data_IF_907174123660
#
_entry.id   IF_907174123660
#
_cell.length_a   1.000
_cell.length_b   1.000
_cell.length_c   1.000
_cell.angle_alpha   90.00
_cell.angle_beta   90.00
_cell.angle_gamma   90.00
#
_symmetry.space_group_name_H-M   'P 1'
#
loop_
_entity.id
_entity.type
_entity.pdbx_description
1 polymer ?
#
# COMPACT_ATOMS: atom_id res chain seq x y z
N UNK A 1 2.81 11.59 -7.34
CA UNK A 1 3.55 12.09 -6.02
C UNK A 1 2.75 13.40 -5.72
N UNK A 2 2.69 14.14 -6.87
CA UNK A 2 1.75 14.74 -6.34
C UNK A 2 0.33 15.01 -6.09
N UNK A 3 -0.32 13.81 -6.42
CA UNK A 3 -1.43 13.08 -6.05
C UNK A 3 -1.73 12.61 -4.40
N UNK A 4 -0.29 12.46 -4.58
CA UNK A 4 -0.19 11.77 -2.60
C UNK A 4 0.34 13.12 -2.09
N UNK A 5 0.48 14.19 -2.23
CA UNK A 5 0.93 15.36 -1.34
C UNK A 5 -0.85 16.18 -1.29
N UNK A 6 -0.94 16.49 -2.49
CA UNK A 6 -3.25 16.80 -2.10
C UNK A 6 -3.93 16.50 -1.28
N UNK A 7 -3.65 15.18 -1.53
CA UNK A 7 -4.35 14.20 -0.64
C UNK A 7 -4.13 14.23 0.78
N UNK A 8 -3.02 14.35 1.06
CA UNK A 8 -2.06 14.39 2.33
C UNK A 8 -2.97 15.85 3.18
N UNK A 9 -3.01 16.85 2.57
CA UNK A 9 -3.22 18.26 2.65
C UNK A 9 -4.98 17.89 3.25
N UNK A 10 -5.06 17.83 2.62
CA UNK A 10 -6.77 17.70 2.11
C UNK A 10 -7.68 16.88 2.64
N UNK A 11 -6.75 15.40 3.33
CA UNK A 11 -7.87 14.71 3.29
C UNK A 11 -8.00 14.44 4.88
N UNK A 12 -6.95 14.62 5.72
CA UNK A 12 -7.01 14.47 7.19
C UNK A 12 -6.60 15.68 7.70
N UNK A 13 -6.87 16.27 8.93
CA UNK A 13 -6.38 17.75 9.94
C UNK A 13 -5.11 16.89 10.17
N UNK A 14 -4.62 15.63 10.36
CA UNK A 14 -3.22 15.26 10.61
C UNK A 14 -2.49 16.05 10.25
N UNK A 15 -2.49 15.74 9.11
CA UNK A 15 -1.44 16.42 8.08
C UNK A 15 -1.08 17.70 8.18
N UNK A 16 -1.80 18.75 8.21
CA UNK A 16 -1.98 20.61 8.73
C UNK A 16 -1.96 20.28 9.97
N UNK A 17 -2.07 19.34 11.31
CA UNK A 17 -1.56 19.98 12.22
C UNK A 17 0.04 19.26 12.45
N UNK A 18 0.46 18.44 11.50
CA UNK A 18 2.11 17.85 11.57
C UNK A 18 2.01 16.58 12.68
N UNK A 19 1.06 16.03 12.82
CA UNK A 19 1.10 15.26 14.10
C UNK A 19 0.58 13.52 13.10
N UNK A 20 0.36 13.54 12.25
CA UNK A 20 0.00 11.94 11.37
C UNK A 20 1.38 10.83 11.67
N UNK A 21 2.81 11.37 11.73
CA UNK A 21 3.72 10.43 12.51
C UNK A 21 3.80 9.84 13.83
N UNK A 22 2.61 10.53 14.31
CA UNK A 22 2.16 10.25 15.94
C UNK A 22 1.48 8.78 15.94
N UNK A 23 0.87 8.86 14.44
CA UNK A 23 -0.15 7.51 14.57
C UNK A 23 0.70 6.72 13.46
N UNK A 24 1.19 6.80 12.77
CA UNK A 24 1.13 6.45 11.53
C UNK A 24 2.30 5.07 11.49
N UNK A 25 3.63 5.52 12.51
CA UNK A 25 4.41 3.72 12.89
C UNK A 25 3.55 2.77 13.55
N UNK A 26 2.82 2.94 14.08
CA UNK A 26 2.15 1.86 14.99
C UNK A 26 0.67 1.20 14.68
N UNK A 27 0.49 2.31 13.78
CA UNK A 27 -0.95 1.55 13.33
C UNK A 27 -0.94 1.32 11.34
N UNK A 28 0.25 1.32 10.85
CA UNK A 28 0.81 1.01 9.47
C UNK A 28 0.45 -0.90 9.73
N UNK A 29 -0.37 -1.26 8.36
CA UNK A 29 -0.20 -2.58 8.23
C UNK A 29 0.39 -3.68 8.83
N UNK A 30 1.47 -3.68 8.05
CA UNK A 30 2.79 -4.56 9.13
C UNK A 30 4.05 -3.87 9.62
N UNK A 31 3.76 -3.40 10.70
CA UNK A 31 5.21 -2.32 10.86
C UNK A 31 6.36 -3.49 11.43
N UNK A 32 7.80 -2.44 10.88
CA UNK A 32 8.61 -3.59 11.14
C UNK A 32 9.65 -2.75 12.31
N UNK A 33 10.36 -3.12 13.07
CA UNK A 33 10.74 -3.03 14.12
C UNK A 33 11.63 -1.16 14.22
N UNK A 34 11.96 -0.82 12.75
CA UNK A 34 12.61 0.26 13.08
C UNK A 34 11.12 1.02 13.42
N UNK A 35 10.03 0.63 12.97
CA UNK A 35 8.72 1.58 13.39
C UNK A 35 8.29 1.37 14.71
N UNK A 36 8.83 0.46 15.89
CA UNK A 36 8.87 0.70 16.75
C UNK A 36 9.60 1.65 17.29
N UNK A 37 10.79 1.88 17.34
CA UNK A 37 11.81 2.91 17.57
C UNK A 37 11.31 4.20 16.91
N UNK A 38 11.34 4.74 15.67
CA UNK A 38 10.76 5.33 15.55
C UNK A 38 9.27 6.05 15.54
N UNK A 39 8.48 5.17 16.21
CA UNK A 39 7.48 5.69 17.00
C UNK A 39 7.71 6.44 18.41
N UNK A 40 8.52 6.60 18.85
CA UNK A 40 9.03 6.72 20.17
C UNK A 40 10.06 8.17 20.19
N UNK A 41 10.21 8.26 19.10
CA UNK A 41 10.73 9.63 18.51
C UNK A 41 10.33 10.88 19.11
N UNK A 42 10.91 12.22 19.72
CA UNK A 42 10.34 13.19 20.08
C UNK A 42 9.32 13.97 19.41
N UNK A 43 7.94 14.45 19.71
CA UNK A 43 7.46 15.63 18.53
C UNK A 43 7.94 16.11 17.61
N UNK A 44 8.72 16.60 18.06
CA UNK A 44 9.27 17.74 16.92
C UNK A 44 10.26 17.08 16.01
N UNK A 45 10.33 15.40 16.07
CA UNK A 45 10.96 14.92 15.09
C UNK A 45 9.75 14.51 14.28
N UNK A 46 8.83 13.94 14.60
CA UNK A 46 7.58 13.63 13.78
C UNK A 46 6.89 15.23 12.71
N UNK A 47 6.74 16.32 13.26
CA UNK A 47 6.18 16.95 12.75
C UNK A 47 7.19 17.12 11.48
N UNK A 48 8.58 17.27 11.66
CA UNK A 48 9.91 17.84 10.67
C UNK A 48 10.16 16.49 9.52
N UNK A 49 9.79 14.91 10.32
CA UNK A 49 9.00 14.36 8.77
C UNK A 49 8.02 14.66 8.30
N UNK A 50 6.87 15.13 8.70
CA UNK A 50 5.35 15.37 7.93
C UNK A 50 5.41 16.82 6.84
N UNK A 51 6.42 17.62 7.53
CA UNK A 51 6.98 19.00 6.39
C UNK A 51 7.87 18.60 5.25
N UNK A 52 8.86 17.76 5.98
CA UNK A 52 10.16 16.72 4.63
C UNK A 52 9.04 16.17 3.74
N UNK A 53 8.25 15.51 4.49
CA UNK A 53 7.52 14.45 3.53
C UNK A 53 6.55 15.92 2.60
N UNK A 54 5.73 16.93 3.06
CA UNK A 54 5.19 18.15 2.12
C UNK A 54 5.93 18.42 1.61
N UNK A 55 7.38 18.77 1.56
CA UNK A 55 8.02 19.60 0.73
C UNK A 55 8.64 18.22 -0.44
N UNK A 56 8.63 16.87 -0.17
CA UNK A 56 9.04 16.48 -1.15
C UNK A 56 8.07 16.32 -1.83
N UNK A 57 6.79 15.66 -1.45
CA UNK A 57 5.71 15.38 -2.40
C UNK A 57 4.63 16.23 -3.46
N UNK A 58 4.99 17.54 -3.10
CA UNK A 58 4.94 18.92 -3.32
C UNK A 58 5.59 19.72 -4.18
N UNK A 59 6.57 19.98 -3.45
CA UNK A 59 7.24 20.86 -3.76
C UNK A 59 8.55 20.44 -4.56
N UNK A 60 9.46 19.46 -4.34
CA UNK A 60 10.35 18.83 -4.94
C UNK A 60 10.13 18.35 -5.80
N UNK A 61 8.81 17.62 -5.75
CA UNK A 61 8.11 16.68 -7.12
C UNK A 61 7.54 18.20 -7.86
N UNK A 62 7.17 18.94 -7.95
CA UNK A 62 7.03 20.30 -9.00
C UNK A 62 8.56 20.70 -9.96
N UNK A 63 9.32 20.99 -8.59
CA UNK A 63 10.45 21.49 -9.32
C UNK A 63 11.23 20.48 -10.24
N UNK A 64 11.31 18.75 -9.33
CA UNK A 64 11.73 17.85 -10.32
C UNK A 64 11.00 17.69 -11.72
N UNK A 65 9.67 17.70 -11.55
CA UNK A 65 8.94 17.06 -12.57
C UNK A 65 8.70 18.34 -13.47
N UNK A 66 9.01 19.76 -13.15
CA UNK A 66 9.35 20.67 -14.38
C UNK A 66 8.69 21.53 -14.02
N UNK A 67 7.29 21.89 -13.35
CA UNK A 67 6.45 22.87 -13.46
C UNK A 67 7.07 24.09 -13.33
N UNK A 68 8.14 24.41 -13.25
CA UNK A 68 9.65 25.49 -13.09
C UNK A 68 10.52 25.41 -14.05
N UNK A 69 10.37 23.91 -15.03
CA UNK A 69 10.87 23.93 -16.14
C UNK A 69 11.23 24.20 -17.25
N UNK A 70 10.31 25.19 -17.48
CA UNK A 70 10.34 25.68 -18.66
C UNK A 70 10.94 26.92 -18.56
N UNK A 71 11.02 27.34 -17.75
CA UNK A 71 12.45 28.35 -17.90
C UNK A 71 13.69 27.46 -17.54
N UNK A 72 13.68 26.21 -16.99
CA UNK A 72 15.26 25.47 -16.70
C UNK A 72 15.30 25.00 -18.30
N UNK A 73 14.45 24.38 -19.44
CA UNK A 73 14.62 23.69 -20.70
C UNK A 73 14.68 24.79 -21.52
N UNK A 74 13.91 26.04 -20.87
CA UNK A 74 14.07 27.38 -22.33
C UNK A 74 15.68 28.30 -21.89
N UNK A 75 16.69 27.18 -21.12
CA UNK A 75 17.63 27.71 -20.88
C UNK A 75 18.87 26.15 -21.45
N UNK A 76 18.58 25.47 -20.85
CA UNK A 76 19.40 24.15 -20.93
C UNK A 76 18.82 23.82 -22.66
N UNK A 77 17.77 23.53 -23.33
CA UNK A 77 17.28 23.01 -24.77
C UNK A 77 18.19 24.16 -25.38
N UNK A 78 18.13 25.59 -25.35
CA UNK A 78 19.04 26.42 -26.46
C UNK A 78 20.42 26.56 -25.98
N UNK A 79 20.73 26.23 -24.72
CA UNK A 79 22.00 25.96 -24.01
C UNK A 79 22.83 24.56 -24.68
N UNK A 80 22.20 23.39 -25.06
CA UNK A 80 22.57 22.20 -25.88
C UNK A 80 22.52 22.43 -27.30
N UNK A 81 21.42 23.33 -27.47
CA UNK A 81 21.73 23.71 -29.00
C UNK A 81 22.74 24.47 -29.43
N UNK A 82 23.89 25.36 -28.53
CA UNK A 82 24.72 25.86 -28.17
C UNK A 82 25.96 25.30 -28.51
N UNK A 83 26.04 23.54 -28.13
CA UNK A 83 26.90 22.42 -28.18
C UNK A 83 27.21 22.31 -29.26
N UNK A 84 28.66 22.41 -29.89
CA UNK A 84 28.35 21.43 -31.06
C UNK A 84 28.47 20.03 -31.17
N UNK A 85 28.06 19.25 -31.73
CA UNK A 85 27.59 18.11 -32.30
C UNK A 85 28.64 16.88 -31.67
N UNK A 86 30.00 17.42 -32.39
CA UNK A 86 31.34 16.80 -31.99
C UNK A 86 31.49 16.91 -30.52
N UNK A 87 30.51 17.55 -29.74
CA UNK A 87 31.35 17.78 -28.16
C UNK A 87 30.35 16.51 -27.46
N UNK A 88 29.22 16.33 -28.21
CA UNK A 88 28.26 15.28 -27.31
C UNK A 88 28.60 14.16 -28.00
N UNK A 89 28.96 13.50 -29.13
CA UNK A 89 30.02 12.33 -29.61
C UNK A 89 30.23 11.55 -28.42
N UNK A 90 30.67 11.83 -27.16
CA UNK A 90 30.58 10.67 -26.03
C UNK A 90 29.58 9.53 -25.79
N UNK A 91 28.38 10.62 -25.51
CA UNK A 91 26.91 10.08 -25.19
C UNK A 91 26.38 9.20 -25.89
N UNK A 92 27.19 9.03 -27.21
CA UNK A 92 26.48 8.35 -28.35
C UNK A 92 27.73 6.70 -28.42
N UNK A 93 27.06 5.20 -27.69
CA UNK A 93 28.18 4.37 -27.38
C UNK A 93 29.31 4.36 -28.89
N UNK A 94 30.43 3.95 -28.93
CA UNK A 94 31.63 4.05 -30.47
C UNK A 94 31.00 2.62 -30.85
N UNK A 95 29.70 2.09 -30.99
CA UNK A 95 29.55 1.08 -31.97
C UNK A 95 29.13 1.57 -33.36
N UNK A 96 29.73 1.10 -33.83
CA UNK A 96 30.30 1.14 -35.27
C UNK A 96 28.88 1.80 -36.03
N UNK A 97 27.77 1.88 -35.80
CA UNK A 97 26.64 2.29 -36.82
C UNK A 97 26.43 3.31 -36.15
N UNK A 98 26.07 3.70 -34.93
CA UNK A 98 24.99 4.95 -34.96
C UNK A 98 25.51 6.41 -34.58
N UNK A 99 26.69 6.38 -34.12
CA UNK A 99 27.60 7.74 -34.27
C UNK A 99 28.04 7.98 -35.78
N UNK A 100 28.19 6.97 -36.17
CA UNK A 100 28.55 7.22 -37.97
C UNK A 100 27.01 7.48 -38.47
N UNK A 101 26.03 7.19 -38.35
CA UNK A 101 24.84 7.45 -39.15
C UNK A 101 24.24 8.75 -38.56
N UNK A 102 24.78 9.22 -37.20
CA UNK A 102 24.68 10.68 -36.99
C UNK A 102 24.79 11.49 -37.49
N UNK A 103 26.34 11.66 -37.20
CA UNK A 103 27.35 12.53 -38.39
C UNK A 103 26.83 12.38 -40.28
N UNK A 104 26.69 11.54 -40.40
CA UNK A 104 26.18 11.34 -41.91
C UNK A 104 24.87 11.84 -42.04
N UNK A 105 23.99 12.30 -41.41
CA UNK A 105 22.40 12.72 -40.99
C UNK A 105 22.40 14.15 -40.76
N UNK A 106 24.01 14.51 -39.99
CA UNK A 106 23.78 15.95 -39.55
C UNK A 106 24.44 16.29 -40.60
N UNK A 107 25.58 15.77 -41.48
CA UNK A 107 26.67 16.27 -42.74
C UNK A 107 25.52 16.64 -43.96
N UNK A 108 24.41 15.39 -43.99
CA UNK A 108 23.00 15.79 -45.36
C UNK A 108 22.13 17.12 -44.62
N UNK A 109 22.08 17.35 -43.40
CA UNK A 109 21.08 18.62 -43.21
C UNK A 109 21.74 19.60 -43.01
N UNK A 110 22.98 19.61 -42.89
CA UNK A 110 23.61 21.00 -43.46
C UNK A 110 24.22 20.91 -44.59
N UNK A 111 23.72 20.17 -45.73
CA UNK A 111 23.95 20.43 -47.23
C UNK A 111 22.63 20.56 -47.47
N UNK A 112 21.55 20.63 -46.34
CA UNK A 112 20.20 21.64 -47.16
C UNK A 112 19.16 20.00 -47.35
N UNK A 113 19.60 19.02 -47.30
CA UNK A 113 19.17 17.28 -47.86
C UNK A 113 18.66 17.02 -46.95
N UNK A 114 17.11 17.37 -46.55
CA UNK A 114 16.14 16.96 -45.38
C UNK A 114 15.72 15.32 -45.87
N UNK A 115 15.63 14.30 -45.02
CA UNK A 115 15.52 13.30 -45.58
C UNK A 115 13.63 13.39 -46.08
N UNK A 116 13.33 12.65 -47.33
CA UNK A 116 11.67 13.18 -48.00
C UNK A 116 11.16 12.60 -46.76
N UNK A 117 9.84 13.21 -46.42
CA UNK A 117 8.88 12.62 -45.35
C UNK A 117 8.59 11.15 -46.08
N UNK A 118 9.01 10.56 -45.16
CA UNK A 118 8.33 8.87 -45.39
C UNK A 118 6.84 8.45 -45.06
N UNK A 119 5.88 7.97 -45.52
CA UNK A 119 4.72 7.86 -45.26
C UNK A 119 4.81 7.20 -43.52
N UNK A 120 5.61 6.72 -43.10
CA UNK A 120 5.71 6.07 -41.85
C UNK A 120 5.99 7.41 -40.45
N UNK A 121 6.68 8.26 -40.91
CA UNK A 121 6.90 9.41 -40.04
C UNK A 121 5.91 10.33 -40.12
N UNK A 122 5.09 9.92 -41.55
CA UNK A 122 3.71 10.98 -41.13
C UNK A 122 2.57 10.28 -40.40
N UNK A 123 2.54 8.78 -40.85
CA UNK A 123 1.67 8.08 -39.49
C UNK A 123 2.09 8.29 -38.19
N UNK A 124 3.43 7.70 -37.92
CA UNK A 124 3.84 8.14 -36.50
C UNK A 124 3.67 9.25 -36.05
N UNK A 125 3.52 10.58 -36.53
CA UNK A 125 3.29 11.79 -36.30
C UNK A 125 2.06 12.40 -36.01
N UNK A 126 0.96 11.29 -36.96
CA UNK A 126 -0.72 11.52 -36.49
C UNK A 126 -1.13 10.61 -35.12
N UNK A 127 -0.19 9.38 -35.15
CA UNK A 127 -0.95 8.83 -34.22
C UNK A 127 -0.22 9.53 -32.55
N UNK A 128 1.48 9.87 -32.56
CA UNK A 128 1.17 10.40 -31.16
C UNK A 128 0.49 12.10 -30.92
N UNK A 129 0.38 12.94 -32.35
CA UNK A 129 -0.91 13.65 -31.95
C UNK A 129 -1.88 13.59 -31.22
N UNK A 130 -2.70 12.62 -32.26
CA UNK A 130 -3.69 11.58 -31.89
C UNK A 130 -3.70 11.43 -30.23
N UNK A 131 -2.75 10.61 -29.90
CA UNK A 131 -2.72 10.20 -28.41
C UNK A 131 -2.45 11.07 -27.76
N UNK A 132 -1.70 12.30 -27.64
CA UNK A 132 -1.53 13.53 -26.95
C UNK A 132 -2.46 13.79 -26.76
N UNK A 133 -3.76 14.74 -27.95
CA UNK A 133 -4.96 14.97 -27.82
C UNK A 133 -5.86 13.99 -27.32
N UNK A 134 -6.24 12.78 -27.12
CA UNK A 134 -6.86 11.86 -26.60
C UNK A 134 -6.30 12.10 -24.79
N UNK A 135 -5.17 11.97 -24.63
CA UNK A 135 -4.62 12.16 -22.89
C UNK A 135 -5.09 13.16 -22.63
N UNK A 136 -5.03 14.88 -23.36
CA UNK A 136 -5.46 15.62 -23.31
C UNK A 136 -6.74 15.85 -22.55
N UNK A 137 -7.49 15.49 -23.34
CA UNK A 137 -9.21 15.45 -23.28
C UNK A 137 -9.27 14.46 -21.93
N UNK A 138 -8.81 13.30 -21.88
CA UNK A 138 -9.14 12.37 -21.04
C UNK A 138 -8.50 13.39 -18.95
N UNK A 139 -7.23 14.17 -19.10
CA UNK A 139 -6.48 14.39 -18.38
C UNK A 139 -7.58 15.77 -17.76
N UNK A 140 -8.55 16.38 -18.63
CA UNK A 140 -9.41 17.83 -18.17
C UNK A 140 -9.87 17.16 -17.15
N UNK A 141 -11.09 16.19 -16.74
CA UNK A 141 -11.63 15.97 -15.74
C UNK A 141 -10.71 15.55 -14.77
N UNK A 142 -10.14 15.22 -14.41
CA UNK A 142 -8.85 14.69 -13.71
C UNK A 142 -8.20 16.30 -13.16
N UNK A 143 -7.79 17.14 -13.89
CA UNK A 143 -7.45 18.36 -13.52
C UNK A 143 -8.13 19.30 -12.70
N UNK A 144 -9.77 19.08 -13.48
CA UNK A 144 -10.68 20.28 -12.96
C UNK A 144 -10.93 19.15 -11.46
N UNK A 145 -11.19 18.56 -10.98
CA UNK A 145 -11.24 17.27 -9.50
C UNK A 145 -9.84 17.64 -8.97
N UNK A 146 -8.81 17.91 -9.58
CA UNK A 146 -7.37 18.32 -8.85
C UNK A 146 -7.47 19.92 -8.31
N UNK A 147 -8.06 20.28 -8.95
CA UNK A 147 -8.29 22.31 -8.28
C UNK A 147 -9.48 22.07 -7.93
N UNK A 148 -10.33 21.30 -7.88
CA UNK A 148 -11.86 21.60 -6.71
C UNK A 148 -10.92 21.72 -5.39
N UNK A 149 -11.97 22.40 -4.46
CA UNK A 149 -11.95 22.01 -3.38
C UNK A 149 -12.39 20.95 -2.56
N UNK A 150 -13.29 20.08 -3.31
CA UNK A 150 -13.98 18.17 -3.17
C UNK A 150 -13.14 18.00 -3.65
N UNK A 151 -11.91 17.65 -4.04
CA UNK A 151 -11.33 16.76 -4.58
C UNK A 151 -11.61 15.04 -3.92
N UNK A 152 -11.85 14.62 -5.11
CA UNK A 152 -12.05 12.67 -4.78
C UNK A 152 -10.64 12.15 -5.44
N UNK A 153 -10.15 11.09 -4.86
CA UNK A 153 -9.28 10.51 -5.20
C UNK A 153 -9.17 9.21 -5.26
N UNK A 154 -8.04 8.33 -5.71
CA UNK A 154 -8.71 6.91 -6.26
C UNK A 154 -9.87 6.62 -6.49
N UNK A 155 -10.44 7.47 -8.03
CA UNK A 155 -11.12 7.35 -8.48
C UNK A 155 -11.36 7.28 -10.05
N UNK A 156 -12.02 6.88 -10.71
CA UNK A 156 -11.60 6.80 -12.17
C UNK A 156 -12.76 7.70 -12.87
N UNK A 157 -12.69 8.52 -13.91
CA UNK A 157 -13.48 8.96 -14.60
C UNK A 157 -13.51 8.35 -16.06
N UNK A 158 -12.99 7.67 -16.05
CA UNK A 158 -13.16 6.80 -17.35
C UNK A 158 -13.83 5.69 -17.56
N UNK A 159 -14.66 5.04 -17.70
CA UNK A 159 -14.85 3.14 -18.06
C UNK A 159 -13.49 2.51 -18.57
N UNK A 160 -12.26 2.99 -19.50
CA UNK A 160 -11.16 2.51 -19.53
C UNK A 160 -9.87 2.65 -18.68
N UNK A 161 -10.16 3.49 -17.57
CA UNK A 161 -9.27 3.96 -16.55
C UNK A 161 -7.86 4.68 -16.64
N UNK A 162 -8.12 4.90 -18.02
CA UNK A 162 -6.49 5.33 -18.83
C UNK A 162 -5.71 6.77 -18.18
N UNK A 163 -7.07 8.12 -17.52
CA UNK A 163 -6.13 9.00 -16.76
C UNK A 163 -7.13 8.92 -15.49
N UNK A 164 -6.71 8.78 -14.41
CA UNK A 164 -7.09 8.25 -12.95
C UNK A 164 -6.62 9.31 -11.93
N UNK A 165 -7.19 9.75 -11.07
CA UNK A 165 -6.24 9.93 -9.72
C UNK A 165 -5.96 8.77 -8.32
N UNK A 166 -4.70 9.28 -8.03
CA UNK A 166 -4.07 8.67 -7.24
C UNK A 166 -3.33 9.01 -5.83
N UNK A 167 -3.69 8.53 -4.86
CA UNK A 167 -3.33 9.02 -3.88
C UNK A 167 -2.86 8.26 -2.60
N UNK A 168 -1.82 8.22 -1.91
CA UNK A 168 -1.50 7.66 -1.18
C UNK A 168 -1.57 7.71 0.41
N UNK A 169 -2.15 6.90 1.25
CA UNK A 169 -2.54 7.84 3.02
C UNK A 169 -2.98 9.13 3.08
N UNK A 170 -4.04 9.43 2.38
CA UNK A 170 -5.06 10.59 2.82
C UNK A 170 -5.78 10.90 4.31
N UNK A 171 -5.66 9.96 4.76
CA UNK A 171 -6.46 9.61 5.96
C UNK A 171 -4.99 8.15 6.67
N UNK A 172 -4.84 8.99 7.85
CA UNK A 172 -4.35 8.18 8.87
C UNK A 172 -4.99 7.49 9.99
N UNK A 173 -5.09 6.40 10.44
CA UNK A 173 -5.68 5.62 11.53
C UNK A 173 -5.05 6.41 12.52
N UNK A 174 -5.91 6.04 13.66
CA UNK A 174 -5.35 6.50 15.18
C UNK A 174 -5.07 5.53 16.15
N UNK A 175 -5.96 4.49 15.50
CA UNK A 175 -5.82 3.49 16.56
C UNK A 175 -5.45 1.99 16.24
N UNK A 176 -4.68 1.31 16.82
CA UNK A 176 -4.16 0.49 15.56
C UNK A 176 -5.67 -0.83 16.41
N UNK A 177 -6.01 -1.62 15.53
CA UNK A 177 -7.28 -2.78 15.97
C UNK A 177 -6.62 -4.22 15.56
N UNK A 178 -7.20 -5.02 16.19
CA UNK A 178 -6.64 -6.39 15.54
C UNK A 178 -7.27 -7.34 15.83
N UNK A 179 -8.12 -8.30 14.73
CA UNK A 179 -8.53 -9.30 14.83
C UNK A 179 -7.73 -10.81 15.19
N UNK A 180 -8.09 -11.69 16.30
CA UNK A 180 -6.90 -12.55 16.64
C UNK A 180 -8.11 -13.86 16.34
N UNK A 181 -7.68 -14.84 15.40
CA UNK A 181 -8.16 -16.00 15.50
C UNK A 181 -8.39 -16.83 16.64
N UNK A 182 -9.36 -17.16 17.32
CA UNK A 182 -9.15 -18.37 18.28
C UNK A 182 -9.66 -19.63 18.19
N UNK A 183 -9.00 -21.07 18.73
CA UNK A 183 -10.02 -22.27 18.57
C UNK A 183 -9.90 -22.76 19.86
N UNK A 184 -10.98 -23.51 20.33
CA UNK A 184 -11.05 -24.19 21.30
C UNK A 184 -11.48 -25.66 21.06
N UNK A 185 -11.07 -26.48 21.71
CA UNK A 185 -11.35 -28.02 22.32
C UNK A 185 -12.45 -28.32 23.34
N UNK A 186 -13.24 -27.63 24.09
CA UNK A 186 -14.52 -27.65 24.74
C UNK A 186 -15.31 -27.96 24.03
N UNK A 187 -16.34 -28.57 24.64
CA UNK A 187 -17.37 -28.74 24.11
C UNK A 187 -18.38 -27.43 23.83
N UNK A 188 -18.67 -26.35 24.92
CA UNK A 188 -19.36 -25.88 25.14
C UNK A 188 -18.34 -24.25 24.74
N UNK A 189 -18.85 -23.46 23.86
CA UNK A 189 -18.14 -22.25 23.59
C UNK A 189 -18.17 -21.21 24.71
N UNK A 190 -19.36 -20.91 25.53
CA UNK A 190 -19.77 -20.07 26.40
C UNK A 190 -19.07 -20.42 28.70
N UNK A 191 -18.66 -21.89 28.18
CA UNK A 191 -18.06 -22.27 29.65
C UNK A 191 -16.86 -21.70 29.94
N UNK A 192 -17.40 -20.69 31.03
CA UNK A 192 -16.07 -19.72 31.55
C UNK A 192 -14.35 -20.45 31.92
N UNK A 193 -14.27 -21.61 32.31
CA UNK A 193 -13.28 -22.74 31.67
C UNK A 193 -12.62 -22.52 30.22
N UNK A 194 -13.59 -22.42 29.44
CA UNK A 194 -12.72 -22.86 27.93
C UNK A 194 -11.48 -21.83 27.62
N UNK A 195 -10.64 -23.07 27.39
CA UNK A 195 -9.35 -22.52 26.85
C UNK A 195 -9.58 -22.00 25.50
N UNK A 196 -9.07 -21.04 25.54
CA UNK A 196 -9.23 -20.44 24.08
C UNK A 196 -7.49 -20.19 23.44
N UNK A 197 -7.05 -20.56 22.22
CA UNK A 197 -6.28 -20.58 22.02
C UNK A 197 -5.78 -19.57 20.35
N UNK A 198 -4.69 -19.12 20.25
CA UNK A 198 -4.84 -18.21 19.30
C UNK A 198 -4.03 -18.66 18.16
N UNK A 199 -4.55 -18.44 17.10
CA UNK A 199 -3.34 -18.58 15.80
C UNK A 199 -2.93 -17.72 15.66
N UNK A 200 -1.38 -17.41 15.07
CA UNK A 200 -0.96 -16.61 14.92
C UNK A 200 -0.80 -16.57 13.29
N UNK A 201 -0.62 -15.11 12.81
CA UNK A 201 -0.16 -14.65 11.35
C UNK A 201 1.49 -15.14 11.54
N UNK A 202 1.77 -14.34 9.85
CA UNK A 202 3.24 -14.77 9.54
C UNK A 202 4.25 -13.59 9.93
N UNK A 203 3.70 -12.15 10.30
CA UNK A 203 3.94 -11.15 10.19
C UNK A 203 3.12 -10.36 11.06
N UNK A 204 1.89 -10.01 10.80
CA UNK A 204 0.77 -9.05 11.44
C UNK A 204 0.71 -9.08 13.11
N UNK A 205 1.03 -8.01 14.28
CA UNK A 205 0.89 -7.99 15.66
C UNK A 205 -0.22 -9.23 15.90
N UNK A 206 0.28 -10.10 16.74
CA UNK A 206 -0.95 -11.21 17.41
C UNK A 206 0.28 -11.53 18.66
N UNK A 207 1.20 -12.60 18.75
CA UNK A 207 1.66 -12.23 20.25
C UNK A 207 2.22 -11.03 20.85
N UNK A 208 2.35 -10.69 21.99
CA UNK A 208 2.73 -9.58 22.75
C UNK A 208 4.08 -9.71 22.89
N UNK A 209 4.79 -10.54 22.93
CA UNK A 209 6.39 -10.36 22.83
C UNK A 209 7.20 -10.96 21.35
N UNK A 210 5.81 -10.75 20.61
CA UNK A 210 6.98 -10.85 19.09
C UNK A 210 7.16 -9.44 18.94
N UNK A 211 8.67 -9.88 18.35
CA UNK A 211 8.84 -8.40 17.20
C UNK A 211 8.38 -8.30 16.34
N UNK A 212 8.33 -7.42 15.84
CA UNK A 212 7.64 -6.40 14.38
C UNK A 212 8.84 -7.25 13.29
N UNK A 213 8.03 -7.65 12.35
CA UNK A 213 8.88 -8.33 10.98
C UNK A 213 9.54 -7.49 10.00
N UNK A 214 10.41 -7.88 9.31
CA UNK A 214 11.09 -7.41 8.15
C UNK A 214 10.21 -8.26 6.99
N UNK A 215 9.59 -7.88 6.04
CA UNK A 215 9.02 -8.25 5.13
C UNK A 215 9.58 -8.19 3.71
N UNK A 216 10.38 -6.96 3.37
CA UNK A 216 10.76 -6.74 2.22
C UNK A 216 11.73 -7.49 1.71
N UNK A 217 11.48 -8.14 0.30
CA UNK A 217 10.71 -6.79 -0.43
C UNK A 217 9.29 -7.81 -0.89
N UNK A 218 8.64 -8.64 -0.20
CA UNK A 218 7.44 -9.39 0.00
C UNK A 218 6.58 -8.85 0.98
N UNK A 219 5.25 -8.98 0.63
CA UNK A 219 4.34 -9.05 1.63
C UNK A 219 3.21 -10.09 1.77
N UNK A 220 2.84 -10.46 2.76
CA UNK A 220 2.28 -11.05 2.97
C UNK A 220 1.15 -11.01 3.12
N UNK A 221 -0.20 -11.36 2.24
CA UNK A 221 -1.09 -11.00 1.62
C UNK A 221 -2.15 -11.31 2.75
N UNK A 222 -2.25 -12.07 3.13
CA UNK A 222 -3.69 -12.62 4.30
C UNK A 222 -3.17 -11.53 5.54
N UNK A 223 -2.20 -11.22 6.56
CA UNK A 223 -1.32 -10.33 6.94
C UNK A 223 -2.23 -8.79 6.57
N UNK A 224 -2.19 -8.33 5.78
CA UNK A 224 -2.37 -7.19 4.83
C UNK A 224 -4.03 -6.96 4.73
N UNK A 225 -5.08 -8.08 4.57
CA UNK A 225 -6.03 -7.93 4.68
C UNK A 225 -6.86 -8.31 5.50
N UNK A 226 -5.92 -8.90 6.87
CA UNK A 226 -6.61 -9.08 7.92
C UNK A 226 -6.54 -7.54 8.69
N UNK A 227 -5.35 -6.82 8.85
CA UNK A 227 -5.62 -5.60 8.86
C UNK A 227 -6.68 -4.81 8.58
N UNK A 228 -6.65 -4.79 6.92
CA UNK A 228 -8.12 -3.85 6.34
C UNK A 228 -9.64 -4.53 7.19
N UNK A 229 -9.32 -6.23 7.33
CA UNK A 229 -10.49 -6.38 8.52
C UNK A 229 -11.42 -5.95 9.60
N UNK A 230 -9.89 -5.63 10.07
CA UNK A 230 -10.19 -4.91 11.38
C UNK A 230 -10.66 -3.68 11.70
N UNK A 231 -11.06 -2.86 10.36
CA UNK A 231 -11.59 -1.62 10.26
C UNK A 231 -13.04 -1.78 10.02
N UNK A 232 -13.16 -3.44 9.59
CA UNK A 232 -14.87 -3.38 8.75
C UNK A 232 -15.49 -4.65 9.90
N UNK A 233 -16.66 -3.98 9.36
CA UNK A 233 -17.14 -5.77 10.36
C UNK A 233 -17.26 -7.11 9.60
N UNK A 234 -17.01 -8.45 9.99
CA UNK A 234 -17.14 -9.66 9.42
C UNK A 234 -18.18 -10.16 8.37
N UNK A 235 -19.40 -8.97 8.19
CA UNK A 235 -19.77 -9.42 6.85
C UNK A 235 -19.63 -8.44 5.80
N UNK A 236 -18.96 -7.10 5.87
CA UNK A 236 -17.98 -6.81 4.90
C UNK A 236 -17.04 -7.52 4.58
N UNK A 237 -16.33 -8.29 5.47
CA UNK A 237 -15.00 -8.84 5.23
C UNK A 237 -15.28 -10.52 5.04
N UNK A 238 -16.96 -11.21 4.72
CA UNK A 238 -17.39 -12.52 4.78
C UNK A 238 -15.88 -13.84 4.54
N UNK A 239 -14.81 -13.27 3.84
CA UNK A 239 -13.70 -14.45 3.65
C UNK A 239 -13.30 -14.81 5.13
N UNK A 240 -13.46 -14.02 5.92
CA UNK A 240 -12.80 -14.11 7.70
C UNK A 240 -14.03 -15.34 7.96
N UNK A 241 -14.83 -15.29 7.79
CA UNK A 241 -15.66 -16.43 8.24
C UNK A 241 -15.55 -18.01 7.53
N UNK A 242 -14.57 -17.52 5.98
CA UNK A 242 -14.47 -18.71 5.47
C UNK A 242 -12.90 -19.10 6.01
N UNK A 243 -12.25 -18.10 6.54
CA UNK A 243 -11.13 -19.11 6.77
C UNK A 243 -11.04 -19.31 8.24
N UNK A 244 -12.42 -19.00 9.10
CA UNK A 244 -12.70 -19.77 10.30
C UNK A 244 -13.47 -21.20 10.36
N UNK A 245 -14.09 -21.66 8.94
CA UNK A 245 -14.40 -22.59 8.41
C UNK A 245 -13.19 -23.83 8.09
N UNK A 246 -12.49 -23.18 7.24
CA UNK A 246 -11.40 -23.83 6.71
C UNK A 246 -10.09 -24.26 8.23
N UNK A 247 -10.05 -23.63 8.97
CA UNK A 247 -9.66 -23.63 10.33
C UNK A 247 -10.03 -24.53 11.12
N UNK A 248 -11.35 -24.64 11.48
CA UNK A 248 -12.06 -26.15 12.04
C UNK A 248 -12.00 -27.42 11.56
N UNK A 249 -11.79 -27.23 9.68
CA UNK A 249 -11.46 -28.35 9.15
C UNK A 249 -10.18 -28.58 9.20
N UNK A 250 -8.93 -27.96 9.25
CA UNK A 250 -7.79 -28.28 9.58
C UNK A 250 -6.83 -28.22 7.95
N UNK A 251 -7.47 -27.22 7.41
CA UNK A 251 -7.21 -26.86 5.67
C UNK A 251 -5.85 -26.53 5.69
N UNK A 252 -5.19 -27.47 5.06
CA UNK A 252 -3.63 -26.97 4.74
C UNK A 252 -3.32 -26.23 4.32
N UNK A 253 -4.07 -25.48 3.38
CA UNK A 253 -4.17 -24.42 2.35
C UNK A 253 -4.41 -23.01 3.34
N UNK A 254 -4.83 -23.18 3.98
CA UNK A 254 -5.25 -21.95 5.00
C UNK A 254 -4.20 -22.06 6.43
N UNK A 255 -3.80 -23.31 6.60
CA UNK A 255 -2.80 -23.46 7.62
C UNK A 255 -1.47 -23.12 7.43
N UNK A 256 -0.76 -23.29 5.89
CA UNK A 256 0.26 -22.91 5.30
C UNK A 256 0.34 -21.12 5.27
N UNK A 257 -0.78 -20.93 5.33
CA UNK A 257 -0.82 -18.92 5.69
C UNK A 257 -0.55 -18.37 6.95
N UNK A 258 -0.55 -19.76 7.79
CA UNK A 258 -0.37 -19.40 9.47
C UNK A 258 1.21 -19.55 9.88
N UNK A 259 1.55 -18.50 10.83
CA UNK A 259 3.28 -18.86 11.37
C UNK A 259 2.79 -20.26 12.47
N UNK A 260 1.31 -20.10 13.89
CA UNK A 260 1.53 -20.62 14.39
C UNK A 260 0.05 -21.39 14.22
N UNK A 261 -0.20 -22.73 14.37
CA UNK A 261 -1.28 -23.40 14.79
C UNK A 261 -1.25 -24.15 16.26
N UNK A 262 -2.09 -23.62 16.92
CA UNK A 262 -2.05 -24.42 18.61
C UNK A 262 -2.54 -25.79 18.01
N UNK A 263 -3.53 -25.94 17.46
CA UNK A 263 -4.06 -27.26 17.05
C UNK A 263 -2.81 -28.45 16.43
N UNK A 264 -1.92 -27.97 15.71
CA UNK A 264 -1.14 -29.01 15.10
C UNK A 264 -0.48 -30.35 15.62
N UNK A 265 -0.81 -31.01 15.56
CA UNK A 265 -0.99 -32.77 15.97
C UNK A 265 -2.04 -32.96 17.32
N UNK A 266 -2.91 -31.85 17.23
CA UNK A 266 -3.79 -32.48 17.87
C UNK A 266 -4.83 -32.65 17.28
N UNK A 267 -6.27 -32.71 18.37
CA UNK A 267 -7.80 -32.46 17.62
C UNK A 267 -8.16 -31.15 17.05
N UNK A 268 -9.26 -31.53 16.01
CA UNK A 268 -9.48 -29.77 15.26
C UNK A 268 -9.87 -28.96 16.33
N UNK A 269 -10.15 -28.01 16.71
CA UNK A 269 -10.96 -27.24 17.28
C UNK A 269 -11.99 -27.10 16.55
N UNK A 270 -13.05 -27.48 17.67
CA UNK A 270 -14.50 -27.66 17.94
C UNK A 270 -15.48 -26.43 17.46
N UNK A 271 -14.66 -25.05 17.72
CA UNK A 271 -15.23 -23.89 17.78
C UNK A 271 -13.81 -23.11 17.30
N UNK A 272 -14.24 -22.07 16.66
CA UNK A 272 -13.46 -20.85 16.31
C UNK A 272 -14.26 -19.60 15.79
N UNK A 273 -13.57 -18.56 16.93
CA UNK A 273 -14.04 -17.16 17.18
C UNK A 273 -12.94 -15.64 16.79
N UNK A 274 -13.63 -14.86 16.47
CA UNK A 274 -12.79 -13.55 16.39
C UNK A 274 -12.76 -12.74 17.34
N UNK A 275 -11.75 -12.46 18.22
CA UNK A 275 -11.63 -11.30 19.06
C UNK A 275 -10.73 -10.22 18.60
N UNK A 276 -11.30 -8.87 19.22
CA UNK A 276 -11.28 -7.69 18.67
C UNK A 276 -10.22 -7.14 19.74
N UNK A 277 -9.11 -6.56 19.56
CA UNK A 277 -8.55 -6.16 20.55
C UNK A 277 -7.74 -4.57 19.59
N UNK A 278 -7.67 -3.78 20.26
CA UNK A 278 -6.57 -2.33 20.67
C UNK A 278 -5.65 -2.93 20.73
N UNK A 279 -4.38 -2.56 20.04
CA UNK A 279 -2.51 -3.16 19.89
C UNK A 279 -2.20 -2.00 20.47
N UNK A 280 -1.27 -1.08 21.27
CA UNK A 280 -0.14 -0.30 21.14
C UNK A 280 1.41 -0.67 21.37
N UNK A 281 2.31 0.06 20.73
CA UNK A 281 3.70 -0.51 21.32
C UNK A 281 3.79 -0.26 22.58
N UNK A 282 4.65 -1.12 23.42
CA UNK A 282 5.37 -1.22 24.19
C UNK A 282 5.88 0.25 24.47
N UNK A 283 6.05 0.86 25.83
CA UNK A 283 6.72 2.14 26.14
C UNK A 283 8.48 1.57 26.59
N UNK A 284 9.53 2.71 26.12
CA UNK A 284 10.41 1.96 26.72
C UNK A 284 10.37 2.11 28.17
N UNK A 285 11.02 1.26 28.89
CA UNK A 285 11.52 1.57 30.60
C UNK A 285 10.17 1.27 31.07
N UNK A 286 8.62 0.97 30.15
CA UNK A 286 7.69 0.15 31.26
C UNK A 286 7.89 -1.38 31.58
N UNK A 287 7.13 -1.28 32.42
CA UNK A 287 7.01 -3.32 33.04
C UNK A 287 6.61 -4.00 31.99
N UNK A 288 5.94 -3.76 30.73
CA UNK A 288 6.02 -4.52 29.97
C UNK A 288 6.87 -4.81 28.96
N UNK A 289 7.44 -3.43 28.68
CA UNK A 289 8.76 -4.03 27.84
C UNK A 289 10.31 -4.54 28.66
N UNK A 290 9.98 -3.93 30.10
CA UNK A 290 11.26 -4.98 30.77
C UNK A 290 10.94 -6.27 30.75
N UNK A 291 9.42 -7.13 30.35
CA UNK A 291 9.24 -8.43 30.53
C UNK A 291 9.52 -8.93 28.65
N UNK A 292 10.10 -8.04 27.57
CA UNK A 292 10.08 -8.37 26.35
C UNK A 292 9.19 -8.46 25.66
N UNK A 293 7.78 -7.27 26.58
CA UNK A 293 7.08 -7.11 25.02
C UNK A 293 6.93 -6.49 24.49
N UNK A 294 6.49 -6.24 23.05
CA UNK A 294 6.72 -5.33 22.20
C UNK A 294 5.69 -4.41 21.89
N UNK A 295 4.18 -5.46 22.36
CA UNK A 295 2.98 -5.09 22.11
C UNK A 295 2.16 -4.68 23.56
N UNK A 296 1.45 -3.73 23.94
CA UNK A 296 0.46 -3.93 24.80
C UNK A 296 -1.05 -4.09 24.07
N UNK A 297 -2.12 -4.86 24.35
CA UNK A 297 -3.36 -4.99 23.70
C UNK A 297 -4.92 -4.84 24.97
N UNK A 298 -5.90 -4.32 24.97
CA UNK A 298 -6.62 -4.48 24.96
C UNK A 298 -7.74 -4.96 24.71
N UNK A 299 -8.81 -5.83 24.88
CA UNK A 299 -10.06 -6.68 24.21
C UNK A 299 -10.94 -5.62 24.41
N UNK A 300 -11.39 -5.08 22.37
CA UNK A 300 -12.82 -4.21 22.87
C UNK A 300 -13.76 -5.28 22.56
N UNK A 301 -13.93 -6.46 22.08
CA UNK A 301 -15.50 -7.32 21.58
C UNK A 301 -14.97 -8.34 21.51
N UNK A 302 -15.80 -8.99 20.45
CA UNK A 302 -15.94 -9.92 19.66
C UNK A 302 -15.92 -9.60 18.54
N UNK A 303 -15.68 -9.95 17.28
CA UNK A 303 -14.88 -9.63 16.03
C UNK A 303 -16.61 -10.47 15.33
N UNK A 304 -16.80 -11.93 15.22
CA UNK A 304 -17.33 -12.48 14.93
C UNK A 304 -17.15 -13.59 16.42
N UNK A 305 -18.85 -14.36 16.73
CA UNK A 305 -18.95 -15.22 17.75
C UNK A 305 -18.31 -16.21 17.12
N UNK A 306 -18.41 -17.51 18.15
CA UNK A 306 -17.69 -18.80 18.31
C UNK A 306 -18.63 -19.56 17.23
N UNK A 307 -18.18 -19.84 16.25
CA UNK A 307 -18.80 -20.82 15.27
C UNK A 307 -18.08 -22.36 14.70
N UNK A 308 -19.17 -22.97 14.37
CA UNK A 308 -18.25 -24.73 14.25
C UNK A 308 -18.83 -24.78 12.85
N UNK A 309 -18.61 -25.97 12.41
CA UNK A 309 -19.01 -26.29 10.95
C UNK A 309 -20.27 -26.64 11.13
N UNK A 310 -21.27 -27.06 12.08
CA UNK A 310 -22.49 -27.62 11.50
C UNK A 310 -23.49 -25.91 11.46
N UNK A 311 -23.07 -25.02 11.99
CA UNK A 311 -23.59 -23.74 11.85
C UNK A 311 -23.67 -22.95 10.84
N UNK A 312 -21.90 -22.90 10.09
CA UNK A 312 -21.51 -22.60 8.92
C UNK A 312 -22.39 -23.30 7.65
N UNK A 313 -22.45 -24.16 7.70
CA UNK A 313 -22.74 -25.59 6.05
C UNK A 313 -23.70 -24.44 5.62
N UNK A 314 -24.95 -23.88 6.78
CA UNK A 314 -25.62 -22.64 5.31
C UNK A 314 -25.25 -21.46 5.32
N UNK A 315 -24.16 -20.89 6.06
CA UNK A 315 -23.71 -19.51 5.41
C UNK A 315 -22.71 -20.47 3.96
N UNK A 316 -21.61 -21.25 4.09
CA UNK A 316 -21.11 -21.78 3.07
C UNK A 316 -21.96 -22.04 1.98
N UNK A 317 -23.09 -22.77 2.09
CA UNK A 317 -23.99 -23.20 0.98
C UNK A 317 -24.74 -21.53 0.30
N UNK A 318 -24.76 -20.71 1.08
CA UNK A 318 -25.80 -19.51 0.38
C UNK A 318 -24.44 -18.80 -0.40
N UNK A 319 -23.23 -18.78 -0.34
CA UNK A 319 -22.10 -18.25 -1.02
C UNK A 319 -21.30 -19.51 -2.27
N UNK A 320 -21.89 -20.76 -2.46
CA UNK A 320 -21.47 -21.36 -3.35
C UNK A 320 -20.08 -21.84 -3.02
N UNK A 321 -19.36 -21.37 -1.59
CA UNK A 321 -18.69 -22.27 -1.28
C UNK A 321 -17.61 -23.48 -1.44
N UNK A 322 -17.18 -24.47 -1.54
CA UNK A 322 -16.96 -25.73 -1.32
C UNK A 322 -17.08 -25.55 0.58
N UNK A 323 -17.64 -26.98 0.90
CA UNK A 323 -17.82 -27.16 2.41
C UNK A 323 -16.45 -27.69 2.94
N UNK A 324 -15.93 -27.15 4.01
CA UNK A 324 -14.61 -27.39 4.50
C UNK A 324 -14.84 -29.03 5.11
N UNK A 325 -15.84 -29.71 4.82
CA UNK A 325 -15.82 -31.21 5.24
C UNK A 325 -15.27 -32.34 3.81
N UNK A 326 -15.85 -31.44 2.68
CA UNK A 326 -15.75 -32.33 1.64
C UNK A 326 -14.74 -31.57 0.78
#
# INVERSE_FOLDING_TARGET
MLGAGLIKIRGDRCWRDLTCMDYHYETQPVPNPMSYYMHQSPWWFHRFEVLSNHLIELIVTLIVSGNLSFLNWLTIVPSLACFDDASMGFLFSSGRGAKQAVLDLQAEEAAGRTPKPTRGMLIRRVVNVALGILIGYLSFPVVLNLLSSKQVMNTSFDPLRIVNTYGAFGSITKERTEVILQGTLNADPKDPEAVWEEYQFLCKPGDLTRRPCLISPYHYRLDWLMWFAAFQTYEQSEWVIHIAGRLLANDTSVLSLMEYNPFQGRDNPRWVRGEHFKYRFSLPGSASAAQGKWWVRKRIGAYFPAVDLAALRGYFKSRNWPHPDL
#
